data_IF_277727929254
#
_entry.id   IF_277727929254
#
_cell.length_a   1.000
_cell.length_b   1.000
_cell.length_c   1.000
_cell.angle_alpha   90.00
_cell.angle_beta   90.00
_cell.angle_gamma   90.00
#
_symmetry.space_group_name_H-M   'P 1'
#
loop_
_entity.id
_entity.type
_entity.pdbx_description
1 polymer ?
#
# COMPACT_ATOMS: atom_id res chain seq x y z
N UNK A 1 25.01 -68.59 35.77
CA UNK A 1 25.43 -67.73 36.59
C UNK A 1 24.56 -66.44 36.42
N UNK A 2 23.74 -65.90 36.78
CA UNK A 2 23.59 -64.45 37.18
C UNK A 2 23.12 -63.09 35.77
N UNK A 3 22.53 -62.64 35.35
CA UNK A 3 21.71 -61.20 35.62
C UNK A 3 21.85 -60.59 34.23
N UNK A 4 21.18 -59.81 33.73
CA UNK A 4 20.87 -58.80 34.24
C UNK A 4 19.33 -57.82 32.85
N UNK A 5 18.45 -57.68 33.67
CA UNK A 5 17.47 -56.57 33.07
C UNK A 5 18.66 -55.17 32.45
N UNK A 6 18.01 -54.72 31.36
CA UNK A 6 17.46 -53.12 31.55
C UNK A 6 17.97 -52.15 30.52
N UNK A 7 16.82 -51.63 29.95
CA UNK A 7 16.88 -50.15 29.58
C UNK A 7 17.69 -49.63 28.34
N UNK A 8 17.08 -49.12 27.45
CA UNK A 8 16.79 -47.74 27.24
C UNK A 8 17.57 -47.00 26.94
N UNK A 9 17.69 -46.03 25.75
CA UNK A 9 17.71 -44.68 25.76
C UNK A 9 18.20 -44.56 24.56
N UNK A 10 17.41 -43.61 23.70
CA UNK A 10 17.54 -42.15 22.32
C UNK A 10 18.98 -42.11 21.93
N UNK A 11 18.67 -41.50 20.72
CA UNK A 11 19.26 -40.49 19.87
C UNK A 11 20.65 -40.74 19.29
N UNK A 12 20.98 -40.58 18.10
CA UNK A 12 21.04 -39.24 17.51
C UNK A 12 21.47 -39.70 16.33
N UNK A 13 20.95 -39.09 15.19
CA UNK A 13 21.36 -39.31 13.69
C UNK A 13 22.66 -39.17 13.51
N UNK A 14 23.14 -39.38 12.68
CA UNK A 14 23.54 -38.82 11.25
C UNK A 14 23.98 -39.81 10.04
N UNK A 15 24.05 -39.25 8.82
CA UNK A 15 24.63 -39.73 7.34
C UNK A 15 23.68 -40.43 6.36
N UNK A 16 23.53 -39.46 5.59
CA UNK A 16 23.09 -39.76 3.95
C UNK A 16 23.76 -40.64 3.61
N UNK A 17 23.42 -41.62 3.25
CA UNK A 17 23.77 -42.23 1.84
C UNK A 17 23.00 -42.32 0.83
N UNK A 18 24.10 -41.69 -0.08
CA UNK A 18 23.55 -41.10 -1.40
C UNK A 18 23.62 -42.66 -2.51
N UNK A 19 22.73 -42.36 -2.88
CA UNK A 19 22.31 -43.23 -4.56
C UNK A 19 22.07 -42.76 -5.27
N UNK A 20 23.59 -42.40 -6.29
CA UNK A 20 23.56 -41.65 -7.15
C UNK A 20 23.44 -42.27 -8.44
N UNK A 21 22.17 -41.77 -9.45
CA UNK A 21 21.72 -42.45 -10.95
C UNK A 21 21.88 -40.51 -11.72
N UNK A 22 22.86 -40.22 -11.95
CA UNK A 22 23.38 -39.28 -13.13
C UNK A 22 21.99 -39.32 -14.27
N UNK A 23 22.27 -38.59 -15.06
CA UNK A 23 21.76 -37.05 -14.84
C UNK A 23 21.15 -36.94 -16.45
N UNK A 24 19.76 -35.56 -15.61
CA UNK A 24 19.70 -34.74 -17.41
C UNK A 24 19.56 -33.10 -16.27
N UNK A 25 20.33 -32.41 -16.52
CA UNK A 25 20.53 -30.86 -15.85
C UNK A 25 19.17 -30.16 -16.82
N UNK A 26 18.49 -29.88 -16.19
CA UNK A 26 17.75 -28.50 -15.88
C UNK A 26 17.36 -27.48 -14.36
N UNK A 27 18.71 -27.79 -14.03
CA UNK A 27 18.58 -26.14 -13.00
C UNK A 27 18.44 -25.03 -13.62
N UNK A 28 17.06 -24.36 -13.18
CA UNK A 28 17.11 -22.81 -12.95
C UNK A 28 15.60 -22.32 -13.43
N UNK A 29 14.85 -21.44 -12.31
CA UNK A 29 13.84 -21.02 -12.48
C UNK A 29 13.54 -20.70 -10.80
N UNK A 30 14.33 -20.36 -10.08
CA UNK A 30 14.52 -18.60 -9.69
C UNK A 30 13.14 -18.83 -8.81
N UNK A 31 13.58 -19.38 -7.16
CA UNK A 31 13.06 -19.38 -6.48
C UNK A 31 13.03 -17.66 -5.42
N UNK A 32 13.05 -16.76 -6.64
CA UNK A 32 12.83 -15.70 -6.13
C UNK A 32 11.44 -15.48 -5.21
N UNK A 33 11.28 -14.47 -4.69
CA UNK A 33 9.98 -14.06 -3.57
C UNK A 33 9.08 -14.04 -4.20
N UNK A 34 8.48 -15.20 -3.83
CA UNK A 34 6.65 -15.42 -4.41
C UNK A 34 6.38 -14.04 -4.13
N UNK A 35 5.63 -13.26 -4.90
CA UNK A 35 4.87 -12.10 -4.47
C UNK A 35 3.98 -12.62 -3.88
N UNK A 36 4.16 -12.04 -2.18
CA UNK A 36 2.98 -12.34 -1.54
C UNK A 36 1.57 -12.05 -2.84
N UNK A 37 0.61 -13.17 -2.56
CA UNK A 37 -0.59 -12.83 -3.59
C UNK A 37 -1.60 -11.95 -2.92
N UNK A 38 -1.63 -10.84 -3.83
CA UNK A 38 -2.88 -9.74 -3.44
C UNK A 38 -3.84 -9.94 -2.94
N UNK A 39 -3.68 -9.00 -1.28
CA UNK A 39 -5.22 -9.50 -0.98
C UNK A 39 -5.82 -8.12 -0.84
N UNK A 40 -7.22 -8.02 -0.07
CA UNK A 40 -8.08 -6.44 -0.58
C UNK A 40 -7.01 -5.60 0.60
N UNK A 41 -6.98 -6.82 1.78
CA UNK A 41 -6.19 -5.85 2.86
C UNK A 41 -5.05 -5.34 2.85
N UNK A 42 -4.16 -5.90 1.85
CA UNK A 42 -2.75 -5.73 1.31
C UNK A 42 -2.38 -4.03 -0.12
N UNK A 43 -4.13 -4.53 -0.32
CA UNK A 43 -4.28 -3.39 -1.39
C UNK A 43 -4.52 -2.38 -0.57
N UNK A 44 -5.43 -2.52 0.03
CA UNK A 44 -5.73 -1.30 0.82
C UNK A 44 -5.13 -0.47 1.83
N UNK A 45 -4.49 -0.96 2.32
CA UNK A 45 -2.78 -0.73 3.41
C UNK A 45 -2.11 -0.01 2.39
N UNK A 46 -1.90 -0.22 1.15
CA UNK A 46 -1.26 0.44 -0.05
C UNK A 46 -1.74 1.36 -0.33
N UNK A 47 -2.80 1.55 -0.60
CA UNK A 47 -4.12 3.12 -1.22
C UNK A 47 -3.95 3.87 -0.25
N UNK A 48 -4.06 3.48 1.21
CA UNK A 48 -4.44 4.15 2.32
C UNK A 48 -3.24 4.81 3.00
N UNK A 49 -1.75 3.99 2.48
CA UNK A 49 -0.19 4.64 2.70
C UNK A 49 -0.16 5.69 2.07
N UNK A 50 -0.65 5.99 0.45
CA UNK A 50 -0.44 6.73 -0.14
C UNK A 50 -1.18 7.82 0.03
N UNK A 51 -2.36 7.41 0.29
CA UNK A 51 -3.37 8.82 0.99
C UNK A 51 -2.93 9.66 2.10
N UNK A 52 -1.99 9.25 3.13
CA UNK A 52 -1.74 9.25 3.95
C UNK A 52 0.04 10.13 3.90
N UNK A 53 0.56 9.78 2.80
CA UNK A 53 1.78 10.38 2.14
C UNK A 53 1.45 11.81 1.19
N UNK A 54 0.19 11.58 0.58
CA UNK A 54 -0.23 12.98 -0.10
C UNK A 54 -0.39 13.91 1.16
N UNK A 55 -1.06 13.13 2.37
CA UNK A 55 -1.55 14.40 3.84
C UNK A 55 -0.07 14.87 4.63
N UNK A 56 0.40 14.07 4.65
CA UNK A 56 1.58 14.60 4.90
C UNK A 56 2.46 15.16 4.21
N UNK A 57 2.77 15.30 3.09
CA UNK A 57 3.11 16.39 1.69
C UNK A 57 2.38 17.66 2.37
N UNK A 58 1.16 17.38 1.71
CA UNK A 58 0.45 18.53 1.68
C UNK A 58 0.31 19.19 3.48
N UNK A 59 0.64 18.82 4.33
CA UNK A 59 0.83 19.67 5.65
C UNK A 59 2.30 20.12 6.04
N UNK A 60 2.95 19.97 4.94
CA UNK A 60 4.07 20.52 4.68
C UNK A 60 4.29 21.77 3.92
N UNK A 61 3.46 22.05 3.43
CA UNK A 61 3.16 23.26 2.34
C UNK A 61 3.09 24.43 2.80
N UNK A 62 4.48 25.00 2.57
CA UNK A 62 5.27 26.17 3.54
C UNK A 62 5.89 27.78 2.20
N UNK A 63 5.88 27.09 1.15
CA UNK A 63 7.00 27.50 0.00
C UNK A 63 6.64 27.37 -1.32
N UNK A 64 7.22 27.74 -2.32
CA UNK A 64 6.76 27.15 -3.60
C UNK A 64 7.45 25.85 -3.62
N UNK A 65 8.56 26.06 -3.55
CA UNK A 65 9.33 24.67 -3.63
C UNK A 65 8.71 23.35 -3.03
N UNK A 66 8.00 23.47 -1.83
CA UNK A 66 7.40 22.47 -1.11
C UNK A 66 6.24 22.01 -2.05
N UNK A 67 5.56 23.19 -2.54
CA UNK A 67 4.29 22.82 -3.46
C UNK A 67 4.82 22.28 -4.75
N UNK A 68 6.15 22.83 -5.74
CA UNK A 68 6.52 21.87 -6.63
C UNK A 68 6.62 20.51 -6.29
N UNK A 69 7.38 19.88 -5.08
CA UNK A 69 7.53 18.47 -5.11
C UNK A 69 6.51 18.11 -4.88
N UNK A 70 5.33 18.73 -3.93
CA UNK A 70 3.94 17.70 -3.84
C UNK A 70 3.31 17.95 -4.93
N UNK A 71 3.58 18.51 -6.24
CA UNK A 71 2.75 18.24 -7.83
C UNK A 71 3.60 16.96 -8.39
N UNK A 72 4.87 16.98 -7.85
CA UNK A 72 5.52 15.81 -8.60
C UNK A 72 5.47 14.38 -8.11
N UNK A 73 5.29 14.23 -6.38
CA UNK A 73 4.90 13.34 -5.87
C UNK A 73 3.50 12.72 -6.43
N UNK A 74 2.40 13.81 -6.20
CA UNK A 74 1.44 13.31 -6.27
C UNK A 74 1.18 12.95 -7.65
N UNK A 75 1.76 13.07 -9.00
CA UNK A 75 1.80 12.74 -10.16
C UNK A 75 2.73 11.62 -9.97
N UNK A 76 3.68 11.12 -9.27
CA UNK A 76 4.42 10.00 -9.34
C UNK A 76 3.90 8.64 -8.39
N UNK A 77 2.30 9.01 -8.10
CA UNK A 77 1.24 8.26 -7.19
C UNK A 77 0.55 8.08 -8.11
N UNK A 78 -0.03 8.59 -9.40
CA UNK A 78 -1.24 8.18 -10.01
C UNK A 78 -1.02 7.12 -10.75
N UNK A 79 0.38 6.17 -11.58
CA UNK A 79 0.60 5.26 -12.10
C UNK A 79 0.06 3.62 -11.19
N UNK A 80 1.03 4.16 -9.33
CA UNK A 80 0.84 3.37 -8.91
C UNK A 80 -0.74 2.87 -8.33
N UNK A 81 -1.59 3.75 -8.30
CA UNK A 81 -2.55 4.20 -7.47
C UNK A 81 -3.61 3.37 -8.47
N UNK A 82 -3.27 3.43 -10.13
CA UNK A 82 -3.93 2.56 -11.41
C UNK A 82 -3.48 1.03 -10.83
N UNK A 83 -1.94 0.97 -10.74
CA UNK A 83 -1.66 -0.30 -10.66
C UNK A 83 -3.01 -1.03 -9.25
N UNK A 84 -2.59 -0.40 -7.72
CA UNK A 84 -3.73 -1.06 -7.27
C UNK A 84 -5.08 -0.82 -7.54
N UNK A 85 -5.93 -0.27 -8.13
CA UNK A 85 -7.24 -0.31 -8.77
C UNK A 85 -6.99 -1.72 -9.47
N UNK A 86 -6.61 -1.77 -10.42
CA UNK A 86 -6.27 -3.17 -11.26
C UNK A 86 -5.90 -4.31 -10.73
N UNK A 87 -5.12 -4.45 -9.64
CA UNK A 87 -5.06 -5.51 -8.83
C UNK A 87 -6.62 -5.34 -7.97
N UNK A 88 -7.39 -4.60 -7.69
CA UNK A 88 -8.32 -4.94 -7.17
C UNK A 88 -9.08 -5.19 -7.54
N UNK A 89 -9.57 -4.69 -8.79
CA UNK A 89 -10.39 -5.61 -9.75
C UNK A 89 -10.38 -6.92 -10.37
N UNK A 90 -9.20 -7.28 -10.04
CA UNK A 90 -8.87 -8.79 -10.43
C UNK A 90 -9.03 -9.73 -9.70
N UNK A 91 -9.20 -9.20 -8.04
CA UNK A 91 -9.56 -10.02 -6.91
C UNK A 91 -10.73 -10.15 -6.98
N UNK A 92 -11.71 -11.31 -6.26
CA UNK A 92 -12.76 -11.82 -5.79
C UNK A 92 -13.12 -10.84 -5.31
N UNK A 93 -14.83 -10.17 -5.24
CA UNK A 93 -15.80 -8.66 -4.46
C UNK A 93 -15.19 -9.11 -2.71
N UNK A 94 -15.25 -8.29 -2.57
CA UNK A 94 -14.14 -8.25 -0.91
C UNK A 94 -15.82 -8.67 -0.25
N UNK A 95 -15.83 -8.98 0.57
CA UNK A 95 -17.15 -9.74 1.79
C UNK A 95 -17.28 -8.31 2.75
N UNK A 96 -18.66 -8.13 3.21
CA UNK A 96 -19.39 -7.28 3.39
C UNK A 96 -18.52 -6.93 5.02
N UNK A 97 -18.05 -7.47 5.26
CA UNK A 97 -17.01 -7.66 6.68
C UNK A 97 -15.61 -6.49 6.36
N UNK A 98 -15.39 -7.62 5.29
CA UNK A 98 -13.77 -6.62 4.49
C UNK A 98 -14.32 -5.24 4.30
N UNK A 99 -15.21 -4.85 3.46
CA UNK A 99 -15.41 -3.77 3.34
C UNK A 99 -15.91 -2.69 4.54
N UNK A 100 -16.98 -3.01 5.78
CA UNK A 100 -16.65 -2.62 7.10
C UNK A 100 -15.99 -2.38 7.86
N UNK A 101 -14.70 -3.05 7.51
CA UNK A 101 -13.48 -2.97 8.05
C UNK A 101 -12.53 -1.59 7.14
N UNK A 102 -12.87 -1.53 5.58
CA UNK A 102 -11.54 -0.67 4.70
C UNK A 102 -12.83 0.47 5.23
N UNK A 103 -13.72 0.58 5.05
CA UNK A 103 -14.48 1.51 5.34
C UNK A 103 -14.64 2.18 6.99
N UNK A 104 -13.95 1.68 7.90
CA UNK A 104 -13.60 2.22 9.02
C UNK A 104 -12.09 3.16 9.41
N UNK A 105 -11.77 2.18 8.12
CA UNK A 105 -9.68 2.84 8.22
C UNK A 105 -10.07 4.67 7.60
N UNK A 106 -11.06 3.81 6.07
CA UNK A 106 -10.96 5.08 5.60
C UNK A 106 -11.66 6.60 6.27
N UNK A 107 -12.61 6.07 7.45
CA UNK A 107 -12.78 7.16 7.92
C UNK A 107 -12.46 8.21 8.84
N UNK A 108 -11.45 6.86 9.31
CA UNK A 108 -10.56 7.36 9.95
C UNK A 108 -9.55 8.43 9.49
N UNK A 109 -9.18 7.85 8.67
CA UNK A 109 -8.00 9.10 7.30
C UNK A 109 -8.43 10.15 7.40
N UNK A 110 -9.78 10.24 7.03
CA UNK A 110 -10.61 11.34 6.44
C UNK A 110 -10.64 12.32 7.85
N UNK A 111 -10.83 11.49 9.12
CA UNK A 111 -10.82 12.55 10.23
C UNK A 111 -9.67 12.84 10.58
N UNK A 112 -8.54 12.05 10.42
CA UNK A 112 -7.10 12.67 10.59
C UNK A 112 -7.04 14.11 9.27
N UNK A 113 -7.28 13.37 8.34
CA UNK A 113 -7.25 14.92 7.17
C UNK A 113 -7.87 15.94 7.66
N UNK A 114 -9.51 16.09 7.80
CA UNK A 114 -9.83 16.99 8.51
C UNK A 114 -9.22 17.79 9.47
N UNK A 115 -8.84 17.07 10.30
CA UNK A 115 -8.20 17.34 11.89
C UNK A 115 -6.57 18.59 11.04
N UNK A 116 -5.92 17.40 10.52
CA UNK A 116 -4.75 19.01 10.32
C UNK A 116 -4.96 19.85 9.35
N UNK A 117 -5.98 19.57 7.89
CA UNK A 117 -6.47 20.85 7.51
C UNK A 117 -6.91 22.27 8.21
N UNK A 118 -7.83 21.67 9.51
CA UNK A 118 -8.04 22.82 9.95
C UNK A 118 -7.19 23.31 11.31
N UNK A 119 -5.90 22.40 11.61
CA UNK A 119 -4.74 23.24 12.22
C UNK A 119 -4.00 24.06 11.23
N UNK A 120 -3.56 24.08 9.61
CA UNK A 120 -3.06 24.40 9.33
C UNK A 120 -3.96 25.86 9.04
N UNK A 121 -5.32 26.03 9.14
CA UNK A 121 -6.01 27.57 8.90
C UNK A 121 -5.52 28.42 10.04
N UNK A 122 -5.23 27.98 10.89
CA UNK A 122 -4.46 28.68 12.35
C UNK A 122 -3.14 28.92 11.86
N UNK A 123 -2.20 28.71 11.16
CA UNK A 123 -0.91 28.72 10.70
C UNK A 123 -1.03 29.08 9.34
N UNK A 124 -2.01 30.33 8.43
CA UNK A 124 -1.75 30.43 7.31
C UNK A 124 -0.28 30.56 6.70
N UNK A 125 -0.29 30.00 5.27
CA UNK A 125 1.24 29.99 4.84
C UNK A 125 1.03 31.69 4.24
N UNK A 126 2.77 32.13 4.23
CA UNK A 126 2.67 33.96 3.49
C UNK A 126 1.80 33.89 2.17
N UNK A 127 1.20 35.26 1.77
CA UNK A 127 0.34 34.89 0.52
C UNK A 127 1.36 34.73 -0.97
N UNK A 128 2.75 34.93 -0.73
CA UNK A 128 3.45 34.22 -2.06
C UNK A 128 3.40 32.44 -1.63
N UNK A 129 3.58 32.07 -0.90
CA UNK A 129 3.29 30.55 -0.51
C UNK A 129 1.93 30.04 -0.76
N UNK A 130 1.26 31.08 -0.67
CA UNK A 130 -0.31 30.62 -0.55
C UNK A 130 -0.94 30.73 -2.15
N UNK A 131 -0.34 31.67 -2.70
CA UNK A 131 -0.31 31.43 -4.74
C UNK A 131 0.37 30.42 -4.83
N UNK A 132 1.54 30.19 -4.86
CA UNK A 132 2.04 28.96 -5.00
C UNK A 132 1.15 27.33 -4.61
N UNK A 133 1.10 27.54 -3.56
CA UNK A 133 0.55 26.32 -3.54
C UNK A 133 -1.13 26.23 -4.33
N UNK A 134 -2.03 27.41 -4.40
CA UNK A 134 -2.98 27.52 -4.75
C UNK A 134 -2.97 27.21 -6.56
N UNK A 135 -1.42 27.44 -7.62
CA UNK A 135 -1.62 27.15 -8.55
C UNK A 135 -0.92 25.77 -8.64
N UNK A 136 -0.27 25.33 -7.96
CA UNK A 136 -0.08 23.77 -7.54
C UNK A 136 -1.08 23.13 -7.79
N UNK A 137 -1.92 23.36 -6.94
CA UNK A 137 -2.97 22.40 -6.10
C UNK A 137 -4.12 22.45 -7.51
N UNK A 138 -3.88 23.69 -8.22
CA UNK A 138 -5.14 23.68 -9.72
C UNK A 138 -4.27 22.65 -10.64
N UNK A 139 -3.03 22.68 -10.92
CA UNK A 139 -2.50 21.97 -11.78
C UNK A 139 -3.15 20.37 -11.67
N UNK A 140 -3.11 20.14 -10.72
CA UNK A 140 -3.74 18.39 -10.02
C UNK A 140 -5.23 17.99 -10.09
N UNK A 141 -5.97 19.50 -9.41
CA UNK A 141 -7.39 19.74 -9.66
C UNK A 141 -8.23 19.90 -11.28
N UNK A 142 -7.53 19.85 -11.58
CA UNK A 142 -7.87 19.73 -13.15
C UNK A 142 -7.51 19.11 -14.37
N UNK A 143 -8.23 18.91 -15.72
CA UNK A 143 -7.53 18.20 -17.12
C UNK A 143 -7.84 16.97 -16.45
N UNK A 144 -6.80 16.36 -17.17
CA UNK A 144 -7.13 14.55 -17.20
C UNK A 144 -6.69 13.92 -16.01
N UNK A 145 -5.20 14.87 -15.37
CA UNK A 145 -4.97 14.21 -14.15
C UNK A 145 -5.70 13.57 -13.12
N UNK A 146 -6.48 14.95 -13.42
CA UNK A 146 -7.95 15.31 -12.03
C UNK A 146 -9.11 14.03 -12.60
N UNK A 147 -9.22 13.91 -13.83
CA UNK A 147 -10.37 12.73 -14.36
C UNK A 147 -9.81 11.14 -14.41
N UNK A 148 -8.65 11.08 -14.43
CA UNK A 148 -8.01 10.00 -14.10
C UNK A 148 -8.17 9.76 -12.69
N UNK A 149 -7.58 10.58 -12.28
CA UNK A 149 -7.54 10.26 -10.27
C UNK A 149 -8.94 10.48 -9.79
N UNK A 150 -10.04 10.85 -10.54
CA UNK A 150 -11.28 10.43 -9.76
C UNK A 150 -12.14 9.47 -10.21
N UNK A 151 -11.71 8.75 -11.60
CA UNK A 151 -11.67 7.36 -12.25
C UNK A 151 -11.07 6.14 -10.95
N UNK A 152 -10.12 6.59 -10.30
CA UNK A 152 -9.11 5.65 -9.45
C UNK A 152 -9.97 5.81 -8.31
N UNK A 153 -10.05 6.87 -7.97
CA UNK A 153 -10.86 6.94 -6.66
C UNK A 153 -12.19 6.49 -6.89
N UNK A 154 -12.90 6.74 -7.31
CA UNK A 154 -14.24 6.02 -7.95
C UNK A 154 -14.38 4.26 -7.83
N UNK A 155 -13.29 4.02 -8.53
CA UNK A 155 -13.00 2.45 -8.96
C UNK A 155 -12.90 2.07 -7.62
N UNK A 156 -11.95 2.37 -6.60
CA UNK A 156 -11.54 2.04 -5.63
C UNK A 156 -12.83 2.31 -4.76
N UNK A 157 -13.27 3.23 -4.47
CA UNK A 157 -14.49 3.53 -3.45
C UNK A 157 -15.85 2.58 -3.72
N UNK A 158 -15.69 2.31 -5.45
CA UNK A 158 -17.06 1.36 -5.77
C UNK A 158 -16.91 0.07 -5.23
N UNK A 159 -15.31 -0.37 -5.16
CA UNK A 159 -14.90 -2.06 -4.67
C UNK A 159 -15.15 -2.07 -3.34
N UNK A 160 -14.64 -1.26 -2.49
CA UNK A 160 -15.06 -1.20 -1.16
C UNK A 160 -15.96 -0.60 -0.47
N UNK A 161 -17.00 -0.02 -1.36
CA UNK A 161 -18.07 0.67 -0.30
C UNK A 161 -17.64 2.39 -0.18
N UNK A 162 -16.50 2.41 -0.26
CA UNK A 162 -16.49 4.21 0.13
C UNK A 162 -17.07 4.65 -0.27
N UNK A 163 -18.05 5.70 0.59
CA UNK A 163 -18.78 7.13 0.14
C UNK A 163 -17.92 8.18 -0.05
N UNK A 164 -18.49 8.68 -1.58
CA UNK A 164 -17.73 10.53 -1.25
C UNK A 164 -18.33 11.60 -0.35
#
# INVERSE_FOLDING_TARGET
MKLLKALTVCLILPFAFVACDKKEDNEASDGGPSKKADTHESITTEYFGYMEDVMGAMASLDSKEAALEFVAKVKEMQPKLEGLLERAKALPAPSDEQKAAIQATHKEIETKMMKKMMANVANPPSPEAATAIAEAMGSVMTGEFSEKMDVITDGIGAIYGIEK
#
